data_IF_465358057419
#
_entry.id   IF_465358057419
#
_cell.length_a   1.000
_cell.length_b   1.000
_cell.length_c   1.000
_cell.angle_alpha   90.00
_cell.angle_beta   90.00
_cell.angle_gamma   90.00
#
_symmetry.space_group_name_H-M   'P 1'
#
loop_
_entity.id
_entity.type
_entity.pdbx_description
1 polymer ?
#
# COMPACT_ATOMS: atom_id res chain seq x y z
N UNK A 1 40.76 -1.15 -15.29
CA UNK A 1 39.55 -1.50 -15.58
C UNK A 1 39.09 -0.69 -17.11
N UNK A 2 38.60 -0.62 -17.91
CA UNK A 2 37.87 0.03 -18.96
C UNK A 2 37.09 1.25 -18.97
N UNK A 3 37.05 2.20 -19.35
CA UNK A 3 36.19 2.97 -19.00
C UNK A 3 34.20 2.81 -19.39
N UNK A 4 33.91 1.67 -20.21
CA UNK A 4 32.86 1.23 -20.16
C UNK A 4 32.16 -0.08 -18.86
N UNK A 5 33.36 -0.52 -18.43
CA UNK A 5 33.03 -1.79 -17.23
C UNK A 5 32.87 -0.79 -15.90
N UNK A 6 34.06 0.18 -15.38
CA UNK A 6 33.91 1.53 -14.42
C UNK A 6 32.77 2.05 -14.77
N UNK A 7 31.72 2.35 -15.91
CA UNK A 7 30.69 3.18 -15.92
C UNK A 7 29.27 2.21 -15.53
N UNK A 8 29.30 0.90 -15.95
CA UNK A 8 28.23 0.01 -15.69
C UNK A 8 28.61 0.08 -14.35
N UNK A 9 29.55 -0.50 -13.35
CA UNK A 9 29.87 -0.69 -12.19
C UNK A 9 29.24 0.40 -10.98
N UNK A 10 29.73 1.72 -11.63
CA UNK A 10 28.88 2.92 -11.16
C UNK A 10 27.18 3.34 -11.12
N UNK A 11 26.92 2.55 -12.44
CA UNK A 11 25.41 2.33 -12.34
C UNK A 11 24.98 1.80 -11.69
N UNK A 12 25.35 0.17 -11.67
CA UNK A 12 24.74 -1.25 -10.77
C UNK A 12 24.69 -0.16 -9.53
N UNK A 13 26.35 0.15 -8.71
CA UNK A 13 26.08 0.86 -7.41
C UNK A 13 25.21 2.22 -6.92
N UNK A 14 24.66 3.06 -8.19
CA UNK A 14 23.57 3.91 -8.04
C UNK A 14 22.51 3.38 -8.04
N UNK A 15 22.07 1.96 -8.82
CA UNK A 15 20.53 1.85 -8.66
C UNK A 15 20.02 1.02 -7.34
N UNK A 16 21.33 -0.14 -6.77
CA UNK A 16 21.05 -0.64 -5.42
C UNK A 16 20.43 0.28 -4.51
N UNK A 17 20.37 1.13 -4.15
CA UNK A 17 19.80 2.78 -3.43
C UNK A 17 18.15 2.40 -4.08
N UNK A 18 17.16 2.25 -3.40
CA UNK A 18 17.07 1.66 -1.81
C UNK A 18 15.60 0.95 -1.43
N UNK A 19 16.07 -0.76 -1.79
CA UNK A 19 14.91 -1.44 -1.28
C UNK A 19 14.31 -1.66 0.03
N UNK A 20 13.24 -0.16 0.21
CA UNK A 20 12.88 0.20 1.72
C UNK A 20 11.40 -1.22 1.22
N UNK A 21 11.30 -2.19 2.39
CA UNK A 21 10.49 -2.65 2.46
C UNK A 21 9.44 -2.05 3.72
N UNK A 22 8.24 -2.07 3.08
CA UNK A 22 7.50 -0.98 4.09
C UNK A 22 7.55 -1.58 5.64
N UNK A 23 7.26 -0.33 6.76
CA UNK A 23 7.42 -0.98 7.90
C UNK A 23 6.15 -1.34 8.25
N UNK A 24 6.10 -2.03 8.65
CA UNK A 24 4.84 -2.50 9.34
C UNK A 24 4.81 -2.11 10.77
N UNK A 25 3.91 -1.31 10.82
CA UNK A 25 3.32 -0.68 13.04
C UNK A 25 2.07 -1.00 12.85
N UNK A 26 1.92 -2.38 14.27
CA UNK A 26 0.45 -2.27 14.78
C UNK A 26 -0.34 -0.81 14.85
N UNK A 27 -1.36 -0.62 14.66
CA UNK A 27 -2.47 0.39 14.56
C UNK A 27 -3.42 -0.17 15.30
N UNK A 28 -4.31 0.13 16.41
CA UNK A 28 -5.25 0.05 17.11
C UNK A 28 -6.39 0.70 17.13
N UNK A 29 -6.11 2.28 16.26
CA UNK A 29 -7.30 3.12 16.42
C UNK A 29 -7.73 3.19 15.04
N UNK A 30 -7.72 2.33 13.93
CA UNK A 30 -7.89 2.43 13.03
C UNK A 30 -9.96 2.17 13.39
N UNK A 31 -10.69 2.95 13.26
CA UNK A 31 -12.46 2.89 13.35
C UNK A 31 -12.49 2.93 11.92
N UNK A 32 -13.04 1.55 11.48
CA UNK A 32 -13.55 1.29 10.60
C UNK A 32 -15.66 2.25 10.68
N UNK A 33 -16.06 2.25 10.10
CA UNK A 33 -17.48 2.69 10.01
C UNK A 33 -18.62 1.21 10.59
N UNK A 34 -18.83 1.03 11.85
CA UNK A 34 -19.35 -0.09 12.34
C UNK A 34 -20.69 -0.61 11.55
N UNK A 35 -20.06 -2.06 11.41
CA UNK A 35 -21.38 -2.62 10.23
C UNK A 35 -20.63 -4.08 10.66
N UNK A 36 -20.76 -4.67 11.66
CA UNK A 36 -20.54 -6.15 12.08
C UNK A 36 -20.86 -7.09 11.69
N UNK A 37 -21.62 -6.59 10.17
CA UNK A 37 -22.48 -7.95 9.43
C UNK A 37 -21.92 -8.34 8.32
N UNK A 38 -21.12 -9.59 8.53
CA UNK A 38 -20.34 -9.83 6.81
C UNK A 38 -19.27 -9.01 5.97
N UNK A 39 -18.19 -8.67 6.93
CA UNK A 39 -17.30 -7.32 6.12
C UNK A 39 -16.13 -8.66 5.65
N UNK A 40 -15.98 -8.19 4.26
CA UNK A 40 -14.86 -8.31 3.50
C UNK A 40 -13.99 -7.20 3.11
N UNK A 41 -12.81 -7.71 3.19
CA UNK A 41 -11.45 -7.14 3.52
C UNK A 41 -10.43 -7.52 2.70
N UNK A 42 -10.52 -7.16 1.11
CA UNK A 42 -9.01 -7.90 0.36
C UNK A 42 -8.23 -6.52 0.65
N UNK A 43 -7.05 -7.12 0.26
CA UNK A 43 -5.90 -6.61 0.22
C UNK A 43 -4.89 -6.43 -1.17
N UNK A 44 -4.97 -5.57 -1.49
CA UNK A 44 -4.31 -5.80 -2.91
C UNK A 44 -3.57 -4.05 -3.40
N UNK A 45 -2.79 -3.88 -4.06
CA UNK A 45 -2.34 -2.66 -5.22
C UNK A 45 -3.17 -2.32 -5.91
N UNK A 46 -3.95 -1.16 -5.70
CA UNK A 46 -5.04 -0.83 -6.35
C UNK A 46 -5.23 0.43 -7.48
N UNK A 47 -3.65 0.74 -6.68
CA UNK A 47 -3.09 2.16 -7.76
C UNK A 47 -2.21 1.77 -8.82
N UNK A 48 -1.10 0.44 -8.51
CA UNK A 48 -0.30 0.14 -9.01
C UNK A 48 1.20 1.10 -8.77
N UNK A 49 1.29 1.41 -7.52
CA UNK A 49 2.32 2.05 -6.65
C UNK A 49 3.46 1.40 -6.13
N UNK A 50 2.98 0.27 -5.75
CA UNK A 50 4.16 -0.89 -4.92
C UNK A 50 3.73 -0.83 -2.78
N UNK A 51 2.59 -0.01 -2.87
CA UNK A 51 2.07 -0.26 -1.71
C UNK A 51 1.02 -0.97 -1.80
N UNK A 52 0.28 -1.49 -0.39
CA UNK A 52 -0.49 -2.24 -0.48
C UNK A 52 -2.03 -1.71 0.06
N UNK A 53 -3.37 -1.34 -0.77
CA UNK A 53 -4.56 -0.79 -0.21
C UNK A 53 -5.43 -1.71 0.26
N UNK A 54 -6.61 -1.38 0.80
CA UNK A 54 -7.47 -2.02 1.82
C UNK A 54 -8.62 -1.63 1.34
N UNK A 55 -9.08 -2.78 0.47
CA UNK A 55 -11.11 -2.36 0.14
C UNK A 55 -12.08 -2.72 1.47
N UNK A 56 -12.57 -2.10 2.13
CA UNK A 56 -13.87 -2.58 3.09
C UNK A 56 -15.30 -2.81 2.37
N UNK A 57 -15.77 -3.36 2.74
CA UNK A 57 -16.96 -4.03 2.34
C UNK A 57 -17.73 -4.89 3.25
N UNK A 58 -19.19 -4.05 3.65
CA UNK A 58 -19.96 -4.75 4.30
C UNK A 58 -21.35 -5.51 3.65
N UNK A 59 -22.10 -6.74 3.48
CA UNK A 59 -22.91 -7.10 2.78
C UNK A 59 -24.04 -6.80 2.91
N UNK A 60 -24.81 -6.50 4.48
CA UNK A 60 -25.70 -6.10 4.94
C UNK A 60 -26.20 -4.91 5.63
N UNK A 61 -25.38 -3.94 5.13
CA UNK A 61 -25.22 -2.37 5.50
C UNK A 61 -25.48 -1.85 4.24
N UNK A 62 -26.51 -0.67 3.62
CA UNK A 62 -26.26 0.02 2.85
C UNK A 62 -25.16 1.05 2.55
N UNK A 63 -24.16 0.67 3.32
CA UNK A 63 -22.81 1.18 2.93
C UNK A 63 -21.90 1.02 1.38
N UNK A 64 -22.10 1.94 1.24
CA UNK A 64 -20.84 2.15 0.01
C UNK A 64 -19.52 0.99 0.21
N UNK A 65 -18.58 0.42 -0.52
CA UNK A 65 -17.67 -0.02 -0.46
C UNK A 65 -16.56 1.10 -0.39
N UNK A 66 -15.65 0.67 0.57
CA UNK A 66 -14.51 2.46 0.97
C UNK A 66 -13.34 1.51 0.28
N UNK A 67 -12.66 2.25 -0.31
CA UNK A 67 -11.18 2.08 -0.65
C UNK A 67 -10.60 3.12 0.43
N UNK A 68 -9.50 2.32 1.45
CA UNK A 68 -8.41 3.12 1.94
C UNK A 68 -7.36 3.18 1.48
N UNK A 69 -6.49 4.01 0.39
CA UNK A 69 -5.77 4.01 -0.57
C UNK A 69 -4.40 4.37 0.58
N UNK A 70 -3.40 3.33 0.62
CA UNK A 70 -2.13 3.34 0.94
C UNK A 70 -0.98 4.72 0.59
N UNK A 71 -0.36 5.28 0.91
CA UNK A 71 0.42 6.60 0.75
C UNK A 71 1.96 5.96 0.66
N UNK A 72 2.14 4.84 1.07
CA UNK A 72 3.64 4.43 1.15
C UNK A 72 4.37 4.90 2.35
N UNK A 73 3.82 5.60 3.45
CA UNK A 73 4.38 6.30 4.62
C UNK A 73 3.78 5.61 5.89
N UNK A 74 2.70 4.95 5.51
CA UNK A 74 1.77 4.72 7.35
C UNK A 74 0.64 5.72 6.89
N UNK A 75 0.13 6.43 5.67
CA UNK A 75 -0.80 7.30 5.87
C UNK A 75 -1.97 6.28 5.09
N UNK A 76 -3.34 6.99 4.94
CA UNK A 76 -3.90 5.87 4.27
C UNK A 76 -5.45 7.09 4.17
N UNK A 77 -5.56 7.20 2.95
CA UNK A 77 -6.87 7.82 2.17
C UNK A 77 -7.79 7.08 1.80
N UNK A 78 -9.20 7.95 2.62
CA UNK A 78 -10.41 7.02 2.16
C UNK A 78 -11.26 7.62 1.02
N UNK A 79 -12.03 6.73 0.16
CA UNK A 79 -12.37 7.08 -1.03
C UNK A 79 -13.66 6.24 -1.09
N UNK A 80 -14.79 6.36 -1.29
CA UNK A 80 -15.92 5.63 -1.37
C UNK A 80 -15.91 5.44 -2.90
N UNK A 81 -16.18 4.22 -3.54
CA UNK A 81 -16.38 3.56 -4.54
C UNK A 81 -17.96 3.23 -5.29
#
# INVERSE_FOLDING_TARGET
MNTKKSLLLVTLLFTVVILHAQRFSYVNNLTFPQGVSATTIPIFDADNDGDLDVLYSVRFEALAPLMFMNNGDGSFEMNPI
#
